data_IF_501402386748
#
_entry.id   IF_501402386748
#
_cell.length_a   1.000
_cell.length_b   1.000
_cell.length_c   1.000
_cell.angle_alpha   90.00
_cell.angle_beta   90.00
_cell.angle_gamma   90.00
#
_symmetry.space_group_name_H-M   'P 1'
#
loop_
_entity.id
_entity.type
_entity.pdbx_description
1 polymer ?
#
# COMPACT_ATOMS: atom_id res chain seq x y z
N UNK A 1 14.88 2.32 -23.78
CA UNK A 1 14.72 1.74 -22.18
C UNK A 1 13.51 1.94 -22.01
N UNK A 2 13.11 1.42 -21.35
CA UNK A 2 11.41 1.07 -20.68
C UNK A 2 11.50 1.72 -19.00
N UNK A 3 10.96 3.02 -18.95
CA UNK A 3 10.89 3.31 -17.64
C UNK A 3 9.92 2.54 -16.68
N UNK A 4 10.23 2.21 -15.59
CA UNK A 4 8.77 1.53 -14.60
C UNK A 4 8.36 2.50 -13.89
N UNK A 5 7.55 2.39 -13.48
CA UNK A 5 6.68 3.49 -12.13
C UNK A 5 6.40 2.87 -11.27
N UNK A 6 6.72 3.03 -9.91
CA UNK A 6 6.31 2.51 -8.50
C UNK A 6 5.66 3.54 -7.82
N UNK A 7 4.70 2.62 -6.81
CA UNK A 7 3.65 3.74 -6.64
C UNK A 7 3.62 2.96 -4.61
N UNK A 8 3.85 3.92 -3.86
CA UNK A 8 3.77 3.65 -2.42
C UNK A 8 2.26 3.96 -2.18
N UNK A 9 1.68 3.23 -1.67
CA UNK A 9 0.23 3.83 -1.14
C UNK A 9 0.54 3.57 0.85
N UNK A 10 0.27 4.26 1.71
CA UNK A 10 -0.19 4.61 2.61
C UNK A 10 -1.15 4.65 3.11
N UNK A 11 -2.37 3.67 3.63
CA UNK A 11 -3.68 3.10 3.75
C UNK A 11 -4.01 3.17 2.48
N UNK A 12 -5.12 2.12 2.30
CA UNK A 12 -6.15 1.83 1.85
C UNK A 12 -6.34 1.33 0.52
N UNK A 13 -6.96 0.03 0.41
CA UNK A 13 -7.05 -0.69 -1.26
C UNK A 13 -6.39 0.21 -2.24
N UNK A 14 -6.11 -0.91 -3.26
CA UNK A 14 -5.42 -0.30 -4.91
C UNK A 14 -6.32 -1.46 -5.64
N UNK A 15 -7.17 -0.94 -6.35
CA UNK A 15 -7.82 -1.54 -7.65
C UNK A 15 -7.64 -0.68 -8.48
N UNK A 16 -6.01 -1.55 -10.17
CA UNK A 16 -5.72 -0.42 -10.94
C UNK A 16 -7.02 -1.30 -12.36
N UNK A 17 -7.33 0.03 -12.79
CA UNK A 17 -7.74 -0.08 -14.17
C UNK A 17 -7.44 0.55 -15.39
N UNK A 18 -6.11 0.22 -16.31
CA UNK A 18 -5.76 0.50 -17.45
C UNK A 18 -6.49 0.32 -18.26
N UNK A 19 -7.45 1.37 -18.98
CA UNK A 19 -7.55 1.27 -20.22
C UNK A 19 -6.50 1.72 -21.50
N UNK A 20 -6.39 0.98 -22.15
CA UNK A 20 -6.07 0.84 -23.61
C UNK A 20 -6.06 0.30 -24.23
N UNK A 21 -6.65 1.02 -26.06
CA UNK A 21 -6.70 0.08 -26.77
C UNK A 21 -5.04 0.09 -27.84
N UNK A 22 -5.29 -1.49 -28.23
CA UNK A 22 -4.18 -2.36 -28.94
C UNK A 22 -3.00 -1.35 -29.59
N UNK A 23 -1.96 -2.26 -28.89
CA UNK A 23 -0.73 -2.67 -29.55
C UNK A 23 -0.05 -4.00 -28.79
N UNK A 24 0.35 -4.65 -29.83
CA UNK A 24 0.86 -6.14 -29.80
C UNK A 24 1.57 -6.99 -28.87
N UNK A 25 1.54 -7.80 -28.03
CA UNK A 25 1.80 -8.08 -26.72
C UNK A 25 2.81 -8.94 -26.73
N UNK A 26 3.77 -8.69 -26.45
CA UNK A 26 4.93 -9.32 -25.97
C UNK A 26 4.90 -9.89 -24.29
N UNK A 27 4.77 -10.98 -24.32
CA UNK A 27 4.44 -11.30 -22.72
C UNK A 27 4.78 -11.08 -21.45
N UNK A 28 4.99 -9.75 -21.20
CA UNK A 28 5.10 -9.36 -19.93
C UNK A 28 3.99 -9.46 -19.57
N UNK A 29 3.67 -9.94 -18.04
CA UNK A 29 3.15 -9.96 -17.56
C UNK A 29 2.56 -9.32 -17.20
N UNK A 30 1.21 -8.28 -17.63
CA UNK A 30 0.15 -7.21 -17.32
C UNK A 30 -0.21 -7.29 -16.10
N UNK A 31 0.48 -7.69 -14.99
CA UNK A 31 0.04 -7.96 -13.87
C UNK A 31 0.70 -6.95 -12.93
N UNK A 32 0.13 -6.29 -11.96
CA UNK A 32 0.67 -5.49 -10.95
C UNK A 32 1.15 -6.45 -10.07
N UNK A 33 2.67 -6.03 -9.38
CA UNK A 33 3.45 -6.77 -8.58
C UNK A 33 3.83 -5.96 -7.44
N UNK A 34 3.30 -6.85 -6.01
CA UNK A 34 4.01 -6.22 -4.70
C UNK A 34 5.36 -6.20 -4.68
N UNK A 35 5.86 -5.56 -3.98
CA UNK A 35 7.47 -5.14 -3.83
C UNK A 35 8.20 -5.47 -2.34
N UNK A 36 6.99 -4.46 -1.78
CA UNK A 36 6.80 -4.57 -0.22
C UNK A 36 5.38 -4.77 0.09
N UNK A 37 5.03 -5.42 1.30
CA UNK A 37 3.66 -4.86 1.62
C UNK A 37 4.29 -5.53 3.18
N UNK A 38 4.24 -4.43 4.00
CA UNK A 38 4.75 -3.95 5.24
C UNK A 38 3.63 -3.24 5.87
N UNK A 39 2.00 -4.53 6.54
CA UNK A 39 1.53 -3.70 7.19
C UNK A 39 1.52 -3.51 8.70
N UNK A 40 1.36 -2.22 9.30
CA UNK A 40 1.37 -2.21 10.75
C UNK A 40 -0.02 -2.54 11.79
N UNK A 41 0.30 -2.86 12.99
CA UNK A 41 -0.88 -3.52 13.50
C UNK A 41 -2.21 -2.62 13.26
N UNK A 42 -3.19 -3.74 13.24
CA UNK A 42 -4.78 -3.50 13.05
C UNK A 42 -5.26 -4.29 13.22
N UNK A 43 -7.09 -4.27 13.26
CA UNK A 43 -8.14 -4.68 13.72
C UNK A 43 -7.92 -6.33 12.87
N UNK A 44 -8.13 -5.65 11.85
CA UNK A 44 -8.40 -6.10 10.13
C UNK A 44 -6.96 -7.21 9.57
N UNK A 45 -6.13 -6.70 10.28
CA UNK A 45 -4.62 -7.02 9.90
C UNK A 45 -4.60 -8.82 10.29
N UNK A 46 -5.39 -9.26 11.61
CA UNK A 46 -5.60 -10.71 11.74
C UNK A 46 -6.32 -11.51 11.27
N UNK A 47 -7.36 -10.77 10.57
CA UNK A 47 -7.94 -12.30 9.58
C UNK A 47 -7.62 -12.51 8.76
N UNK A 48 -7.09 -13.83 8.45
CA UNK A 48 -6.09 -14.16 7.52
C UNK A 48 -4.73 -14.01 6.55
N UNK A 49 -4.61 -13.18 7.52
CA UNK A 49 -2.80 -13.05 7.51
C UNK A 49 -2.30 -13.37 8.36
N UNK A 50 -1.15 -14.86 8.00
CA UNK A 50 -0.76 -15.75 8.99
C UNK A 50 0.71 -15.51 7.88
N UNK A 51 1.62 -14.49 7.64
CA UNK A 51 2.68 -14.90 7.25
C UNK A 51 3.79 -14.42 8.09
N UNK A 52 5.19 -15.17 7.84
CA UNK A 52 6.01 -14.90 8.58
C UNK A 52 7.76 -13.89 7.96
N UNK A 53 7.33 -14.07 6.62
CA UNK A 53 8.11 -13.35 6.05
C UNK A 53 7.82 -12.50 5.06
N UNK A 54 8.63 -11.41 4.53
CA UNK A 54 8.21 -10.10 3.69
C UNK A 54 7.70 -11.15 2.00
N UNK A 55 8.32 -12.33 2.02
CA UNK A 55 7.81 -12.68 0.21
C UNK A 55 6.54 -13.13 0.94
N UNK A 56 6.04 -14.40 1.68
CA UNK A 56 4.81 -14.60 2.12
C UNK A 56 3.76 -13.65 2.36
N UNK A 57 4.43 -12.21 2.77
CA UNK A 57 3.42 -11.33 2.66
C UNK A 57 3.31 -10.60 1.29
N UNK A 58 3.94 -10.32 0.77
CA UNK A 58 4.14 -10.33 -0.55
C UNK A 58 3.24 -10.89 -1.34
N UNK A 59 3.05 -12.26 -1.57
CA UNK A 59 2.37 -12.87 -2.07
C UNK A 59 0.87 -12.70 -1.41
N UNK A 60 0.65 -12.85 -0.41
CA UNK A 60 -0.48 -12.58 0.15
C UNK A 60 -1.19 -11.02 -0.19
N UNK A 61 -0.61 -10.34 -0.40
CA UNK A 61 -1.04 -8.76 -0.77
C UNK A 61 -1.21 -9.30 -2.94
N UNK A 62 -0.31 -9.72 -3.79
CA UNK A 62 -0.66 -9.94 -4.90
C UNK A 62 -2.06 -10.79 -5.32
N UNK A 63 -2.08 -11.56 -4.29
CA UNK A 63 -3.25 -12.79 -4.37
C UNK A 63 -4.41 -12.14 -4.54
N UNK A 64 -4.63 -11.64 -3.09
CA UNK A 64 -5.37 -10.31 -2.59
C UNK A 64 -6.24 -9.56 -4.33
N UNK A 65 -5.12 -8.92 -4.54
CA UNK A 65 -5.21 -7.87 -5.70
C UNK A 65 -6.20 -8.49 -6.95
N UNK A 66 -5.00 -9.94 -7.45
CA UNK A 66 -5.41 -10.81 -8.49
C UNK A 66 -7.20 -11.17 -8.43
N UNK A 67 -7.72 -11.40 -7.18
CA UNK A 67 -8.92 -11.78 -6.72
C UNK A 67 -9.71 -10.04 -6.83
N UNK A 68 -9.25 -9.14 -6.59
CA UNK A 68 -10.00 -7.88 -7.21
C UNK A 68 -10.86 -7.64 -5.21
N UNK A 69 -9.85 -7.90 -4.30
CA UNK A 69 -10.11 -8.01 -3.12
C UNK A 69 -9.26 -6.69 -2.38
N UNK A 70 -9.82 -6.43 -1.01
CA UNK A 70 -8.60 -5.32 -0.32
C UNK A 70 -7.56 -5.86 0.27
N UNK A 71 -6.58 -4.97 0.62
CA UNK A 71 -5.87 -5.25 1.37
C UNK A 71 -5.66 -4.29 2.80
N UNK A 72 -5.58 -4.82 3.73
CA UNK A 72 -5.41 -3.94 5.13
C UNK A 72 -3.65 -3.31 5.61
N UNK A 73 -3.70 -2.23 5.26
CA UNK A 73 -2.74 -1.74 5.74
C UNK A 73 -2.67 -1.24 6.98
N UNK A 74 -3.32 -1.86 7.85
CA UNK A 74 -3.76 -1.42 9.32
C UNK A 74 -3.37 0.13 9.69
N UNK A 75 -2.86 0.16 10.70
CA UNK A 75 -2.81 1.55 11.06
C UNK A 75 -1.85 2.43 10.94
N UNK A 76 -1.53 3.10 11.77
CA UNK A 76 -0.41 4.03 11.62
C UNK A 76 0.89 3.58 11.08
N UNK A 77 1.67 3.93 9.52
CA UNK A 77 2.73 3.42 9.33
C UNK A 77 3.06 2.18 8.50
N UNK A 78 2.04 1.63 8.35
CA UNK A 78 1.28 0.32 7.53
C UNK A 78 1.60 0.99 5.91
N UNK A 79 2.23 0.39 4.78
CA UNK A 79 2.52 0.41 3.67
C UNK A 79 2.64 -0.44 2.32
N UNK A 80 2.11 -0.46 1.54
CA UNK A 80 2.45 -1.45 0.17
C UNK A 80 3.16 -0.55 -0.61
N UNK A 81 4.31 -1.44 -1.32
CA UNK A 81 4.60 -1.28 -2.63
C UNK A 81 4.33 -1.49 -3.70
N UNK A 82 4.07 -1.37 -5.05
CA UNK A 82 3.86 -1.64 -6.27
C UNK A 82 4.42 -1.06 -7.64
N UNK A 83 5.08 -2.54 -8.47
CA UNK A 83 4.76 -2.13 -9.15
C UNK A 83 3.72 -2.17 -10.32
N UNK A 84 4.19 -1.19 -11.23
CA UNK A 84 2.70 -0.95 -12.52
C UNK A 84 2.94 -1.63 -13.27
N UNK A 85 2.25 -2.61 -14.11
CA UNK A 85 1.69 -3.18 -15.12
C UNK A 85 2.57 -3.05 -16.65
N UNK A 86 2.08 -1.51 -16.31
CA UNK A 86 2.65 -0.56 -17.30
C UNK A 86 3.43 0.71 -17.21
N UNK A 87 3.91 1.32 -17.59
CA UNK A 87 4.74 2.93 -17.85
C UNK A 87 3.09 3.53 -17.63
N UNK A 88 2.91 4.46 -16.46
CA UNK A 88 1.89 5.75 -16.39
C UNK A 88 2.30 6.67 -16.71
N UNK A 89 1.67 7.29 -18.15
CA UNK A 89 2.05 8.51 -18.25
C UNK A 89 1.20 9.85 -18.31
N UNK A 90 1.61 10.31 -17.74
CA UNK A 90 1.07 11.62 -17.66
C UNK A 90 -0.14 12.16 -18.62
N UNK A 91 -0.93 12.05 -18.66
CA UNK A 91 -2.44 12.45 -20.06
C UNK A 91 -3.26 13.49 -19.22
N UNK A 92 -4.64 13.89 -20.08
CA UNK A 92 -4.98 14.96 -20.00
C UNK A 92 -6.06 13.97 -19.09
N UNK A 93 -6.39 14.30 -17.76
CA UNK A 93 -7.96 13.46 -16.63
C UNK A 93 -6.89 12.76 -15.83
N UNK A 94 -7.31 11.63 -15.27
CA UNK A 94 -6.86 10.95 -14.22
C UNK A 94 -5.93 9.67 -15.27
N UNK A 95 -4.99 9.25 -14.48
CA UNK A 95 -3.69 8.29 -14.97
C UNK A 95 -3.88 6.86 -14.19
N UNK A 96 -4.75 6.58 -13.32
CA UNK A 96 -4.59 5.69 -12.62
C UNK A 96 -5.94 6.11 -11.06
N UNK A 97 -6.32 5.43 -10.56
CA UNK A 97 -7.29 5.15 -9.11
C UNK A 97 -6.91 4.37 -8.21
N UNK A 98 -7.08 4.71 -6.49
CA UNK A 98 -6.93 4.43 -5.94
C UNK A 98 -8.53 3.80 -5.52
N UNK A 99 -8.99 3.14 -4.66
CA UNK A 99 -10.50 2.56 -4.47
C UNK A 99 -9.81 2.27 -2.86
N UNK A 100 -10.40 3.40 -2.02
CA UNK A 100 -10.66 3.03 -0.61
C UNK A 100 -11.67 2.04 -0.37
N UNK A 101 -12.03 1.86 1.28
CA UNK A 101 -12.79 1.29 1.85
C UNK A 101 -13.83 1.98 2.53
N UNK A 102 -14.52 3.42 2.13
CA UNK A 102 -14.63 4.67 2.50
C UNK A 102 -16.70 3.73 2.74
N UNK A 103 -17.01 3.81 4.01
CA UNK A 103 -18.15 3.52 4.21
C UNK A 103 -19.33 4.64 5.14
N UNK A 104 -20.28 5.08 4.93
CA UNK A 104 -21.04 6.15 5.75
C UNK A 104 -20.59 6.19 7.24
N UNK A 105 -20.07 7.50 7.32
CA UNK A 105 -19.42 7.62 8.27
C UNK A 105 -17.75 7.46 8.75
N UNK A 106 -17.53 6.96 8.12
CA UNK A 106 -16.45 6.47 8.36
C UNK A 106 -15.24 6.21 6.85
N UNK A 107 -13.39 6.89 6.83
CA UNK A 107 -12.97 6.88 5.87
C UNK A 107 -12.10 6.63 6.16
N UNK A 108 -11.04 5.90 5.50
CA UNK A 108 -9.76 5.59 5.48
C UNK A 108 -8.39 5.72 4.76
N UNK A 109 -8.20 7.29 4.72
CA UNK A 109 -7.49 7.94 4.07
C UNK A 109 -5.89 7.70 4.15
N UNK A 110 -5.67 7.93 2.75
CA UNK A 110 -3.96 7.51 2.85
C UNK A 110 -2.91 8.55 1.68
N UNK A 111 -1.75 8.57 2.01
CA UNK A 111 -0.78 8.96 1.61
C UNK A 111 -0.54 8.42 0.41
N UNK A 112 -0.26 8.95 -1.20
CA UNK A 112 0.56 8.51 -2.00
C UNK A 112 1.43 9.06 -2.56
N UNK A 113 2.43 8.18 -2.80
CA UNK A 113 3.87 8.21 -3.51
C UNK A 113 3.88 7.44 -4.61
N UNK A 114 5.04 8.33 -6.03
CA UNK A 114 5.28 7.09 -7.00
C UNK A 114 6.55 8.31 -6.89
N UNK A 115 7.13 7.05 -8.16
CA UNK A 115 8.68 6.47 -8.56
C UNK A 115 8.61 6.29 -9.68
N UNK A 116 9.71 6.90 -9.93
CA UNK A 116 10.09 6.16 -11.80
C UNK A 116 11.63 5.70 -11.39
N UNK A 117 11.20 3.87 -11.92
CA UNK A 117 12.64 3.26 -12.17
C UNK A 117 13.62 4.25 -13.06
N UNK A 118 14.44 5.10 -12.38
CA UNK A 118 15.35 5.87 -13.11
C UNK A 118 16.80 5.40 -13.74
N UNK A 119 16.82 4.70 -12.85
CA UNK A 119 18.37 3.82 -13.39
C UNK A 119 17.71 2.26 -13.82
N UNK A 120 16.68 1.70 -13.72
CA UNK A 120 16.57 0.63 -15.01
C UNK A 120 16.59 -0.55 -14.23
N UNK A 121 16.73 -0.43 -13.16
CA UNK A 121 17.39 -1.57 -11.97
C UNK A 121 16.15 -3.03 -12.10
N UNK A 122 14.71 -2.31 -11.56
CA UNK A 122 13.68 -2.65 -11.54
C UNK A 122 13.53 -2.61 -9.97
N UNK A 123 14.24 -1.72 -9.38
CA UNK A 123 13.77 -1.70 -7.35
C UNK A 123 13.27 -0.17 -7.45
N UNK A 124 12.31 -0.41 -6.21
CA UNK A 124 11.73 0.56 -5.49
C UNK A 124 12.36 1.59 -5.23
N UNK A 125 14.33 1.79 -5.59
CA UNK A 125 15.17 2.70 -4.56
C UNK A 125 15.81 4.06 -5.31
N UNK A 126 14.53 4.62 -6.33
CA UNK A 126 14.84 5.94 -6.58
C UNK A 126 14.28 6.61 -6.00
N UNK A 127 13.92 7.75 -6.62
CA UNK A 127 13.61 9.24 -5.69
C UNK A 127 11.57 9.52 -5.92
N UNK A 128 11.08 9.19 -4.65
CA UNK A 128 9.69 8.95 -4.32
C UNK A 128 9.21 10.17 -4.51
N UNK A 129 8.04 10.70 -5.40
CA UNK A 129 7.09 11.95 -5.20
C UNK A 129 6.18 11.71 -4.20
N UNK A 130 5.57 12.52 -3.00
CA UNK A 130 4.08 12.15 -2.37
C UNK A 130 2.97 13.05 -4.13
N UNK A 131 2.03 12.40 -4.31
CA UNK A 131 1.29 13.17 -4.95
C UNK A 131 0.12 14.23 -3.74
N UNK A 132 -0.28 14.85 -4.41
CA UNK A 132 -0.92 16.40 -3.45
C UNK A 132 -2.64 15.63 -2.83
N UNK A 133 -2.53 15.47 -2.15
CA UNK A 133 -4.31 14.71 -1.38
C UNK A 133 -4.67 16.35 -1.20
N UNK A 134 -5.91 15.35 -0.68
CA UNK A 134 -6.86 16.59 -0.08
C UNK A 134 -6.39 17.01 1.41
N UNK A 135 -5.98 16.44 1.96
CA UNK A 135 -5.45 16.71 3.23
C UNK A 135 -4.46 16.92 3.37
N UNK A 136 -3.50 17.55 4.23
CA UNK A 136 -2.03 17.44 4.77
C UNK A 136 -1.21 16.42 5.66
N UNK A 137 -0.53 15.75 5.29
CA UNK A 137 -0.25 14.50 6.47
C UNK A 137 0.32 15.02 7.24
N UNK A 138 0.45 14.47 8.76
CA UNK A 138 1.41 14.87 9.55
C UNK A 138 2.47 14.32 9.29
N UNK A 139 3.71 15.02 9.39
CA UNK A 139 5.28 14.72 9.06
C UNK A 139 5.38 15.14 10.67
N UNK A 140 6.70 14.02 10.62
CA UNK A 140 7.69 13.74 11.88
C UNK A 140 6.97 13.12 13.32
N UNK A 141 6.17 12.53 13.26
CA UNK A 141 5.28 11.93 13.39
C UNK A 141 5.55 9.72 14.02
N UNK A 142 6.03 9.87 14.49
CA UNK A 142 5.96 7.88 15.44
C UNK A 142 5.41 7.48 15.94
N UNK A 143 4.74 6.12 15.52
CA UNK A 143 3.68 5.59 16.88
C UNK A 143 5.22 4.00 16.91
N UNK A 144 5.11 3.75 18.16
CA UNK A 144 5.87 2.82 18.85
C UNK A 144 4.76 1.48 19.34
N UNK A 145 4.64 0.68 18.50
CA UNK A 145 3.67 -0.79 19.13
C UNK A 145 4.83 -1.52 19.77
N UNK A 146 4.21 -1.63 21.08
CA UNK A 146 4.39 -3.15 21.87
C UNK A 146 3.93 -4.12 21.49
N UNK A 147 4.70 -5.50 21.26
CA UNK A 147 4.45 -6.86 21.03
C UNK A 147 4.29 -7.33 22.06
N UNK A 148 2.65 -7.63 22.51
CA UNK A 148 1.74 -8.49 23.55
C UNK A 148 2.84 -9.77 23.77
N UNK A 149 2.94 -10.17 24.89
CA UNK A 149 3.26 -11.64 25.09
C UNK A 149 2.47 -12.68 24.58
N UNK A 150 1.40 -12.65 24.93
CA UNK A 150 0.38 -13.56 24.62
C UNK A 150 -0.77 -13.11 23.53
N UNK A 151 -1.23 -13.33 22.28
CA UNK A 151 -2.41 -12.93 21.33
C UNK A 151 -3.57 -11.90 21.97
N UNK A 152 -3.40 -11.07 21.62
CA UNK A 152 -4.50 -9.54 22.22
C UNK A 152 -4.00 -8.23 21.91
N UNK A 153 -4.47 -7.62 22.48
CA UNK A 153 -4.75 -6.18 22.40
C UNK A 153 -3.25 -5.77 22.21
N UNK A 154 -2.86 -5.18 21.33
CA UNK A 154 -1.66 -4.03 20.84
C UNK A 154 -1.49 -2.92 21.50
N UNK A 155 -0.62 -2.58 22.61
CA UNK A 155 -0.26 -1.32 22.66
C UNK A 155 0.56 -0.62 21.94
N UNK A 156 0.09 0.88 21.97
CA UNK A 156 1.27 1.84 21.43
C UNK A 156 1.40 3.13 22.09
N UNK A 157 2.24 3.53 21.37
CA UNK A 157 2.57 5.09 22.01
C UNK A 157 3.38 5.23 21.29
N UNK A 158 3.18 7.38 20.75
CA UNK A 158 3.22 8.04 19.77
C UNK A 158 4.14 8.99 20.06
N UNK A 159 5.04 9.91 19.61
CA UNK A 159 6.33 10.85 19.83
C UNK A 159 5.34 11.89 20.24
N UNK A 160 4.11 12.26 20.63
CA UNK A 160 3.53 13.18 21.30
C UNK A 160 3.19 12.48 22.95
N UNK A 161 3.68 11.33 23.20
CA UNK A 161 3.33 11.10 24.26
C UNK A 161 2.07 10.11 24.33
N UNK A 162 1.19 10.00 23.68
CA UNK A 162 -0.30 9.66 23.95
C UNK A 162 -0.22 8.00 23.36
N UNK A 163 -1.16 7.33 23.99
CA UNK A 163 -1.46 5.84 24.26
C UNK A 163 -2.53 5.38 23.57
N UNK A 164 -2.24 3.96 23.42
CA UNK A 164 -4.03 3.34 23.19
C UNK A 164 -3.52 2.16 22.98
N UNK A 165 -4.44 1.79 22.63
CA UNK A 165 -4.20 0.03 22.34
C UNK A 165 -5.13 -0.25 20.54
N UNK A 166 -4.37 -0.88 19.80
CA UNK A 166 -5.25 -1.73 19.27
C UNK A 166 -5.72 -3.16 19.36
N UNK A 167 -7.34 -2.84 19.25
CA UNK A 167 -7.80 -3.94 20.01
C UNK A 167 -7.57 -5.34 18.80
N UNK A 168 -7.52 -6.41 19.89
CA UNK A 168 -7.80 -7.34 19.06
C UNK A 168 -9.34 -7.91 18.67
N UNK A 169 -9.64 -8.60 17.35
CA UNK A 169 -10.38 -9.05 17.07
C UNK A 169 -10.77 -10.37 17.17
N UNK A 170 -11.42 -11.42 18.04
CA UNK A 170 -11.70 -12.82 17.97
C UNK A 170 -12.26 -13.00 17.15
#
# INVERSE_FOLDING_TARGET
MKKHWYILAVMTTVIFTSCNKDEEITEETNELKVLEYCPAPGQFINEGFNCQTMEEANAYAEQRFKQKNYVSLGSFGGYITVKMPKEIKNRKGYDFGIIGNPFDGSSEPGIVWVSEDANGNGKADDVWYELKGSDNPTRDYSITYFRPDEIGDIPWEDSEGEKGVIKYLS
#
